data_IF_620924507015
#
_entry.id   IF_620924507015
#
_cell.length_a   1.000
_cell.length_b   1.000
_cell.length_c   1.000
_cell.angle_alpha   90.00
_cell.angle_beta   90.00
_cell.angle_gamma   90.00
#
_symmetry.space_group_name_H-M   'P 1'
#
loop_
_entity.id
_entity.type
_entity.pdbx_description
1 polymer ?
#
# COMPACT_ATOMS: atom_id res chain seq x y z
N UNK A 1 -21.39 -8.98 -8.87
CA UNK A 1 -20.05 -9.09 -9.36
C UNK A 1 -20.23 -10.12 -10.02
N UNK A 2 -19.27 -10.41 -11.22
CA UNK A 2 -18.74 -11.93 -11.71
C UNK A 2 -17.88 -12.15 -10.83
N UNK A 3 -17.55 -14.06 -10.96
CA UNK A 3 -16.03 -14.24 -10.20
C UNK A 3 -15.24 -13.48 -10.10
N UNK A 4 -15.29 -14.05 -11.65
CA UNK A 4 -13.75 -13.49 -12.39
C UNK A 4 -13.35 -12.12 -11.74
N UNK A 5 -14.60 -11.03 -11.72
CA UNK A 5 -14.14 -9.56 -11.03
C UNK A 5 -13.97 -9.55 -9.59
N UNK A 6 -14.46 -10.19 -8.73
CA UNK A 6 -14.25 -10.64 -7.17
C UNK A 6 -13.06 -10.94 -7.23
N UNK A 7 -12.41 -12.20 -8.06
CA UNK A 7 -10.79 -12.27 -7.87
C UNK A 7 -10.09 -11.22 -7.73
N UNK A 8 -10.22 -10.80 -9.09
CA UNK A 8 -8.94 -9.55 -9.32
C UNK A 8 -9.76 -8.50 -8.08
N UNK A 9 -10.61 -8.75 -7.46
CA UNK A 9 -10.78 -7.28 -6.58
C UNK A 9 -9.72 -7.90 -5.28
N UNK A 10 -9.74 -9.30 -5.00
CA UNK A 10 -9.31 -9.58 -3.75
C UNK A 10 -7.51 -9.95 -4.05
N UNK A 11 -7.30 -10.48 -5.51
CA UNK A 11 -5.82 -10.17 -5.56
C UNK A 11 -4.83 -9.74 -4.77
N UNK A 12 -5.01 -7.69 -5.03
CA UNK A 12 -4.51 -6.60 -4.34
C UNK A 12 -3.51 -7.20 -3.21
N UNK A 13 -5.00 -7.68 -2.12
CA UNK A 13 -4.87 -7.81 -0.78
C UNK A 13 -4.07 -9.12 -0.85
N UNK A 14 -4.29 -9.90 -1.59
CA UNK A 14 -3.83 -11.56 -0.92
C UNK A 14 -1.99 -11.48 -1.47
N UNK A 15 -1.71 -11.13 -2.45
CA UNK A 15 -0.78 -10.63 -2.92
C UNK A 15 0.29 -10.18 -1.93
N UNK A 16 -0.38 -8.73 -1.76
CA UNK A 16 0.32 -7.92 -1.15
C UNK A 16 0.95 -8.19 0.55
N UNK A 17 -0.58 -8.78 1.26
CA UNK A 17 -0.08 -9.71 2.04
C UNK A 17 1.22 -11.01 2.33
N UNK A 18 1.20 -11.63 1.37
CA UNK A 18 2.18 -12.60 1.60
C UNK A 18 3.62 -11.88 0.74
N UNK A 19 3.91 -10.41 0.09
CA UNK A 19 4.70 -9.66 -0.29
C UNK A 19 5.42 -9.11 1.18
N UNK A 20 4.49 -9.02 2.31
CA UNK A 20 5.27 -8.56 3.78
C UNK A 20 5.71 -9.71 4.14
N UNK A 21 5.38 -10.84 4.45
CA UNK A 21 5.84 -12.18 5.06
C UNK A 21 7.73 -12.34 4.05
N UNK A 22 7.42 -11.98 2.96
CA UNK A 22 8.84 -12.22 1.82
C UNK A 22 9.46 -11.08 2.05
N UNK A 23 9.17 -9.77 2.44
CA UNK A 23 9.92 -8.98 2.68
C UNK A 23 10.13 -8.50 4.27
N UNK A 24 9.83 -9.26 4.96
CA UNK A 24 10.23 -9.27 6.65
C UNK A 24 11.59 -10.45 6.83
N UNK A 25 11.82 -11.18 5.70
CA UNK A 25 12.56 -12.33 6.07
C UNK A 25 13.76 -11.61 4.89
N UNK A 26 13.76 -10.84 4.34
CA UNK A 26 14.71 -10.12 3.33
C UNK A 26 15.27 -8.93 4.17
N UNK A 27 14.46 -8.18 4.57
CA UNK A 27 14.98 -6.87 5.21
C UNK A 27 15.99 -6.65 6.25
N UNK A 28 16.28 -7.56 7.13
CA UNK A 28 17.08 -7.84 7.82
C UNK A 28 18.73 -7.80 7.53
N UNK A 29 19.03 -8.46 5.26
CA UNK A 29 20.06 -8.78 5.15
C UNK A 29 20.21 -7.99 4.08
N UNK A 30 19.20 -6.26 3.95
CA UNK A 30 19.52 -5.60 3.08
C UNK A 30 19.23 -4.33 3.49
N UNK A 31 19.22 -2.74 2.95
CA UNK A 31 18.10 -1.59 3.29
C UNK A 31 17.01 -1.53 2.86
N UNK A 32 16.39 -0.99 3.22
CA UNK A 32 15.12 -0.75 3.07
C UNK A 32 14.84 -0.35 1.96
N UNK A 33 15.57 0.97 1.08
CA UNK A 33 15.34 1.55 0.17
C UNK A 33 15.81 0.85 -0.90
N UNK A 34 16.72 -0.02 -1.00
CA UNK A 34 17.43 -0.99 -1.65
C UNK A 34 16.32 -2.39 -2.26
N UNK A 35 15.93 -3.01 -0.74
CA UNK A 35 14.48 -3.66 -1.23
C UNK A 35 13.60 -3.18 -2.04
N UNK A 36 13.02 -1.72 -2.08
CA UNK A 36 11.84 -1.18 -2.44
C UNK A 36 12.61 -0.99 -3.92
N UNK A 37 13.76 -0.61 -4.39
CA UNK A 37 14.24 -0.31 -5.56
C UNK A 37 14.34 -1.79 -6.36
N UNK A 38 14.93 -2.66 -5.66
CA UNK A 38 14.80 -4.23 -6.65
C UNK A 38 13.34 -4.45 -7.32
N UNK A 39 12.08 -4.02 -6.04
CA UNK A 39 11.25 -4.74 -6.39
C UNK A 39 10.43 -3.30 -7.49
N UNK A 40 10.59 -2.30 -7.58
CA UNK A 40 9.58 -0.94 -7.91
C UNK A 40 10.67 -0.97 -9.35
N UNK A 41 11.75 -0.84 -9.05
CA UNK A 41 12.68 -0.88 -10.92
C UNK A 41 12.27 -1.86 -11.70
N UNK A 42 12.27 -3.27 -11.47
CA UNK A 42 12.06 -4.20 -12.81
C UNK A 42 10.40 -3.97 -12.56
N UNK A 43 9.27 -3.79 -11.77
CA UNK A 43 7.98 -3.78 -12.22
C UNK A 43 8.01 -2.31 -13.01
N UNK A 44 8.46 -1.47 -12.89
CA UNK A 44 8.04 0.06 -13.45
C UNK A 44 8.66 -0.62 -14.76
N UNK A 45 9.57 -1.12 -15.17
CA UNK A 45 10.42 -1.62 -16.69
C UNK A 45 9.15 -2.56 -17.37
N UNK A 46 8.71 -3.45 -16.77
CA UNK A 46 7.72 -4.12 -17.21
C UNK A 46 6.39 -3.14 -17.52
N UNK A 47 6.15 -2.45 -16.81
CA UNK A 47 4.72 -1.68 -16.89
C UNK A 47 5.09 -0.57 -17.97
N UNK A 48 6.19 -0.27 -17.98
CA UNK A 48 6.46 0.70 -19.66
C UNK A 48 6.21 0.20 -21.20
N UNK A 49 7.05 -1.51 -20.52
CA UNK A 49 7.27 -2.03 -22.14
C UNK A 49 5.72 -2.84 -22.54
N UNK A 50 4.42 -2.67 -21.34
CA UNK A 50 3.38 -3.15 -21.63
C UNK A 50 2.99 -1.86 -22.24
N UNK A 51 2.81 -0.63 -21.53
CA UNK A 51 2.09 0.42 -22.19
C UNK A 51 2.96 0.82 -23.35
N UNK A 52 4.27 0.49 -23.52
CA UNK A 52 4.34 0.91 -25.21
C UNK A 52 3.91 0.16 -26.31
N UNK A 53 3.90 -1.09 -25.93
CA UNK A 53 3.24 -1.96 -26.74
C UNK A 53 1.80 -2.34 -27.17
N UNK A 54 1.12 -1.68 -26.03
CA UNK A 54 -0.59 -1.09 -25.77
C UNK A 54 -0.86 -0.04 -26.71
N UNK A 55 0.32 1.33 -26.88
CA UNK A 55 0.41 2.12 -28.10
C UNK A 55 -0.04 3.06 -26.72
N UNK A 56 -0.04 3.12 -25.52
CA UNK A 56 -0.52 3.63 -24.34
C UNK A 56 -0.02 5.06 -24.63
N UNK A 57 -1.14 6.71 -24.29
CA UNK A 57 -0.35 8.17 -24.37
C UNK A 57 0.63 8.04 -23.16
N UNK A 58 1.73 8.75 -23.82
CA UNK A 58 2.98 8.75 -22.89
C UNK A 58 2.73 10.41 -22.69
N UNK A 59 2.80 10.58 -21.56
CA UNK A 59 3.25 12.36 -20.58
C UNK A 59 3.83 13.45 -21.28
N UNK A 60 3.48 14.44 -22.12
CA UNK A 60 3.93 15.43 -23.31
C UNK A 60 4.28 16.65 -22.54
N UNK A 61 3.58 16.86 -21.46
CA UNK A 61 3.92 18.16 -20.80
C UNK A 61 4.98 18.27 -19.21
N UNK A 62 5.49 19.13 -19.05
CA UNK A 62 6.29 19.16 -18.00
C UNK A 62 5.46 18.81 -16.79
N UNK A 63 4.44 19.55 -16.32
CA UNK A 63 3.54 19.94 -15.67
C UNK A 63 2.64 18.09 -15.07
N UNK A 64 2.69 17.23 -16.61
CA UNK A 64 2.41 15.87 -16.08
C UNK A 64 3.76 15.22 -15.45
N UNK A 65 4.82 15.48 -16.07
CA UNK A 65 6.29 14.77 -15.75
C UNK A 65 6.33 15.20 -13.96
N UNK A 66 5.94 16.61 -13.51
CA UNK A 66 6.22 17.03 -12.33
C UNK A 66 5.18 15.92 -11.81
N UNK A 67 3.81 15.67 -11.87
CA UNK A 67 2.84 14.62 -11.05
C UNK A 67 3.59 13.59 -11.23
N UNK A 68 4.26 12.86 -11.79
CA UNK A 68 4.70 12.09 -12.08
C UNK A 68 5.68 11.96 -10.66
N UNK A 69 6.72 12.57 -10.86
CA UNK A 69 8.22 12.65 -10.26
C UNK A 69 7.46 12.70 -9.23
N UNK A 70 6.28 13.86 -8.63
CA UNK A 70 5.89 14.03 -7.20
C UNK A 70 5.54 12.78 -6.60
N UNK A 71 4.28 11.60 -7.48
CA UNK A 71 3.91 10.63 -7.24
C UNK A 71 4.98 9.29 -6.88
N UNK A 72 5.83 9.50 -7.91
CA UNK A 72 7.19 8.37 -7.53
C UNK A 72 7.69 9.11 -6.08
N UNK A 73 7.87 10.45 -6.05
CA UNK A 73 8.49 10.43 -4.69
C UNK A 73 7.99 10.46 -3.42
N UNK A 74 6.70 10.69 -3.39
CA UNK A 74 5.65 10.34 -1.99
C UNK A 74 5.39 8.53 -2.16
N UNK A 75 4.86 8.35 -3.06
CA UNK A 75 4.44 6.75 -3.17
C UNK A 75 5.44 5.64 -3.43
N UNK A 76 6.70 5.91 -4.47
CA UNK A 76 7.37 4.82 -4.84
C UNK A 76 8.51 5.14 -3.74
N UNK A 77 8.94 6.31 -3.68
CA UNK A 77 10.12 6.46 -2.38
C UNK A 77 9.32 6.42 -1.11
N UNK A 78 9.26 7.35 -0.48
CA UNK A 78 8.89 7.72 0.75
C UNK A 78 7.94 6.51 1.48
N UNK A 79 7.13 6.25 0.70
CA UNK A 79 5.76 5.23 1.22
C UNK A 79 7.01 3.80 0.99
N UNK A 80 7.37 3.39 0.31
CA UNK A 80 8.04 2.46 0.59
C UNK A 80 9.33 1.98 1.36
N UNK A 81 9.97 2.93 1.61
CA UNK A 81 10.97 3.34 2.54
C UNK A 81 10.65 3.35 3.95
N UNK A 82 9.71 3.98 4.51
CA UNK A 82 8.98 3.72 5.36
C UNK A 82 8.42 2.99 5.87
N UNK A 83 7.26 1.65 4.88
CA UNK A 83 6.69 0.77 5.11
C UNK A 83 7.92 -0.43 5.64
N UNK A 84 8.85 -0.72 4.63
CA UNK A 84 10.56 -1.48 4.63
C UNK A 84 11.07 -0.90 6.24
N UNK A 85 11.21 0.39 6.70
CA UNK A 85 11.79 0.52 7.88
C UNK A 85 10.47 0.25 9.24
N UNK A 86 9.29 0.87 8.72
CA UNK A 86 8.30 0.15 9.92
C UNK A 86 8.42 -1.54 9.88
N UNK A 87 8.65 -1.92 9.07
CA UNK A 87 8.56 -3.66 9.25
C UNK A 87 9.54 -4.13 9.69
N UNK A 88 11.02 -3.65 9.81
CA UNK A 88 12.19 -3.65 10.65
C UNK A 88 11.58 -3.92 12.32
N UNK A 89 10.61 -3.17 12.26
CA UNK A 89 10.42 -2.74 13.84
C UNK A 89 8.72 -3.54 14.04
N UNK A 90 7.70 -4.35 12.99
CA UNK A 90 7.11 -5.03 13.49
C UNK A 90 7.09 -6.41 12.61
N UNK A 91 6.31 -7.25 13.29
CA UNK A 91 6.17 -8.34 12.70
C UNK A 91 5.36 -8.58 10.96
N UNK A 92 5.16 -9.61 10.15
CA UNK A 92 4.74 -9.32 9.00
C UNK A 92 3.49 -9.11 9.04
N UNK A 93 2.06 -9.60 9.74
CA UNK A 93 1.34 -9.46 10.12
C UNK A 93 0.87 -8.36 10.64
N UNK A 94 1.11 -7.72 11.90
CA UNK A 94 1.04 -6.50 12.20
C UNK A 94 1.06 -5.17 10.88
N UNK A 95 2.52 -5.59 10.48
CA UNK A 95 2.67 -4.51 9.29
C UNK A 95 1.97 -4.42 8.29
N UNK A 96 1.33 -5.86 7.72
CA UNK A 96 -0.03 -5.93 7.00
C UNK A 96 -0.79 -5.23 7.23
N UNK A 97 -1.35 -5.78 8.29
CA UNK A 97 -2.80 -4.88 9.43
C UNK A 97 -2.50 -3.48 9.11
N UNK A 98 -1.63 -2.47 9.84
CA UNK A 98 -1.27 -1.22 9.88
C UNK A 98 -1.49 -0.40 8.67
N UNK A 99 -0.93 -0.96 7.31
CA UNK A 99 -0.98 -0.68 6.32
C UNK A 99 -2.13 -0.86 5.65
N UNK A 100 -2.41 -2.23 5.73
CA UNK A 100 -4.17 -2.18 4.93
C UNK A 100 -5.11 -1.03 5.81
N UNK A 101 -4.54 -0.77 6.76
CA UNK A 101 -6.06 0.99 7.53
C UNK A 101 -5.57 1.84 7.08
N UNK A 102 -5.48 1.86 5.74
CA UNK A 102 -4.87 3.00 4.89
C UNK A 102 -6.26 3.29 4.36
N UNK A 103 -7.00 2.89 4.08
CA UNK A 103 -8.73 2.93 3.45
C UNK A 103 -9.45 3.53 4.45
N UNK A 104 -9.10 3.50 5.79
CA UNK A 104 -9.44 4.20 6.79
C UNK A 104 -9.32 4.99 6.94
N UNK A 105 -7.94 5.63 6.86
CA UNK A 105 -7.37 7.24 6.32
C UNK A 105 -7.76 7.54 5.50
N UNK A 106 -8.09 6.90 4.35
CA UNK A 106 -8.21 7.98 3.32
C UNK A 106 -9.78 7.98 3.16
N UNK A 107 -10.49 7.36 4.25
CA UNK A 107 -11.87 7.80 4.21
C UNK A 107 -12.06 8.74 4.94
N UNK A 108 -11.64 8.82 6.22
CA UNK A 108 -11.89 9.81 7.28
C UNK A 108 -10.90 11.41 6.34
N UNK A 109 -9.75 11.06 5.77
CA UNK A 109 -8.74 12.55 4.83
C UNK A 109 -10.37 13.07 4.18
N UNK A 110 -11.15 11.85 2.97
CA UNK A 110 -12.03 12.42 2.32
C UNK A 110 -12.97 13.16 2.82
N UNK A 111 -13.22 12.81 3.88
CA UNK A 111 -14.30 13.55 4.39
C UNK A 111 -13.75 14.79 5.25
N UNK A 112 -13.00 15.02 5.62
CA UNK A 112 -12.43 16.25 6.26
C UNK A 112 -11.94 17.25 4.92
N UNK A 113 -11.14 16.64 3.60
CA UNK A 113 -10.68 17.17 2.67
C UNK A 113 -11.68 17.53 1.73
N UNK A 114 -12.69 16.83 1.35
CA UNK A 114 -13.21 17.35 0.59
C UNK A 114 -15.19 17.28 0.77
N UNK A 115 -15.30 16.89 2.02
CA UNK A 115 -16.72 17.57 2.79
C UNK A 115 -17.55 16.15 2.52
N UNK A 116 -16.98 15.25 1.98
CA UNK A 116 -17.92 13.72 1.96
C UNK A 116 -18.37 13.09 3.40
N UNK A 117 -19.53 13.00 3.24
CA UNK A 117 -20.04 12.48 4.82
C UNK A 117 -20.17 10.84 5.10
N UNK A 118 -19.69 10.77 6.06
CA UNK A 118 -19.59 9.04 6.22
C UNK A 118 -20.71 8.64 7.05
N UNK A 119 -21.41 8.04 5.89
CA UNK A 119 -22.78 7.20 6.31
C UNK A 119 -22.64 6.12 7.82
N UNK A 120 -23.80 6.23 8.31
CA UNK A 120 -24.10 5.02 9.36
C UNK A 120 -23.04 4.05 9.11
N UNK A 121 -23.52 2.91 8.07
CA UNK A 121 -22.11 1.80 7.66
C UNK A 121 -21.31 1.73 8.16
N UNK A 122 -20.62 2.88 6.95
CA UNK A 122 -19.18 3.41 6.88
C UNK A 122 -18.54 3.81 8.11
N UNK A 123 -19.24 4.17 8.89
CA UNK A 123 -19.24 4.75 10.50
C UNK A 123 -18.49 3.81 10.97
N UNK A 124 -19.71 2.71 11.13
CA UNK A 124 -19.43 1.39 11.43
C UNK A 124 -18.66 0.40 11.27
N UNK A 125 -18.27 0.42 9.82
CA UNK A 125 -16.95 -0.34 9.00
C UNK A 125 -15.58 0.22 9.98
N UNK A 126 -15.38 1.86 9.86
CA UNK A 126 -14.93 2.39 10.18
C UNK A 126 -13.92 1.83 11.78
N UNK A 127 -15.28 1.77 12.86
CA UNK A 127 -14.97 1.42 14.02
C UNK A 127 -14.32 0.13 14.05
N UNK A 128 -15.18 -0.95 13.29
CA UNK A 128 -14.89 -2.45 13.63
C UNK A 128 -13.18 -2.09 13.19
N UNK A 129 -12.55 -1.59 11.91
CA UNK A 129 -11.20 -1.38 11.61
C UNK A 129 -10.74 -1.43 12.68
N UNK A 130 -10.56 -0.11 12.84
CA UNK A 130 -9.20 0.37 14.24
C UNK A 130 -9.78 -0.23 15.41
N UNK A 131 -10.94 -0.85 15.95
CA UNK A 131 -11.05 -2.13 16.62
C UNK A 131 -10.42 -3.49 16.26
N UNK A 132 -10.34 -4.11 14.84
CA UNK A 132 -9.53 -5.07 14.92
C UNK A 132 -7.99 -4.98 14.70
N UNK A 133 -7.62 -3.53 13.64
CA UNK A 133 -6.27 -3.17 14.20
C UNK A 133 -5.59 -3.18 15.45
N UNK A 134 -6.66 -2.57 16.34
CA UNK A 134 -6.01 -2.30 18.05
C UNK A 134 -5.50 -3.47 18.39
N UNK A 135 -6.42 -4.50 18.39
CA UNK A 135 -6.26 -6.04 18.94
C UNK A 135 -5.34 -7.09 18.17
N UNK A 136 -5.24 -6.56 17.04
CA UNK A 136 -4.04 -7.18 16.91
C UNK A 136 -2.38 -6.57 16.70
N UNK A 137 -2.55 -5.14 17.07
CA UNK A 137 -1.42 -4.94 17.57
C UNK A 137 -1.37 -5.40 19.13
N UNK A 138 -2.21 -4.92 19.95
CA UNK A 138 -1.78 -5.86 21.47
C UNK A 138 -1.28 -7.42 21.76
N UNK A 139 -2.00 -8.18 20.41
CA UNK A 139 -1.13 -9.05 20.67
C UNK A 139 0.70 -9.14 20.48
N UNK A 140 0.87 -8.26 19.85
CA UNK A 140 2.43 -8.61 19.25
C UNK A 140 3.30 -7.96 20.47
N UNK A 141 2.55 -6.81 21.22
CA UNK A 141 3.15 -6.32 22.31
C UNK A 141 3.39 -6.98 23.68
N UNK A 142 2.57 -8.00 23.76
CA UNK A 142 2.43 -9.23 24.55
C UNK A 142 3.51 -10.45 24.59
N UNK A 143 3.86 -10.51 23.29
CA UNK A 143 4.98 -11.66 22.57
C UNK A 143 6.24 -11.03 23.35
N UNK A 144 6.96 -9.58 23.19
CA UNK A 144 8.18 -9.20 23.72
C UNK A 144 8.06 -8.98 25.29
#
# INVERSE_FOLDING_TARGET
LSLKSSLLLIAPFFLWGTAMVAMKGVIPHTTPLFMAGVRLVPAGILVLIVASILGLPQPKTLKAWLWIALFALLDGTMFQGFLAAGLMRTGAGLGSVIIDSQPLAVALMSSWLFGEIIGIWGGIGLGIGIVGISLIGLREYKLF
#
